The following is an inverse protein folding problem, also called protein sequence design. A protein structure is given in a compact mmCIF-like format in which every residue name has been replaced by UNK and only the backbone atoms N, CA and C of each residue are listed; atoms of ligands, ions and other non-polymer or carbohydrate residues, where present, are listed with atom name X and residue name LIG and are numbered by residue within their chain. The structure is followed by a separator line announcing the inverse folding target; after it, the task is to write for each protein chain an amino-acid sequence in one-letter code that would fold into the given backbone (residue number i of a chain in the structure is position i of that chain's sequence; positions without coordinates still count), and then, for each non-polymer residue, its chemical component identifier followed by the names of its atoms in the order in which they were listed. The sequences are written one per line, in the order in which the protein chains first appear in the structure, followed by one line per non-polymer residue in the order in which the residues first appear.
data_IF_205113365459
#
_entry.id   IF_205113365459
#
_cell.length_a   1.000
_cell.length_b   1.000
_cell.length_c   1.000
_cell.angle_alpha   90.00
_cell.angle_beta   90.00
_cell.angle_gamma   90.00
#
_symmetry.space_group_name_H-M   'P 1'
#
loop_
_entity.id
_entity.type
_entity.pdbx_description
1 polymer ?
#
# COMPACT_ATOMS: atom_id res chain seq x y z
N UNK A 1 -0.85 -6.76 12.19
CA UNK A 1 -0.55 -6.58 10.55
C UNK A 1 -1.84 -6.38 9.44
N UNK A 2 -2.97 -6.59 10.11
CA UNK A 2 -4.43 -6.31 9.45
C UNK A 2 -4.78 -5.02 9.63
N UNK A 3 -4.79 -4.27 10.60
CA UNK A 3 -5.02 -2.92 11.11
C UNK A 3 -3.75 -2.05 9.94
N UNK A 4 -2.41 -2.35 9.95
CA UNK A 4 -1.70 -1.39 9.28
C UNK A 4 -1.61 -1.94 7.85
N UNK A 5 -1.97 -2.43 7.14
CA UNK A 5 -2.44 -2.80 5.92
C UNK A 5 -3.77 -1.82 5.74
N UNK A 6 -4.67 -1.96 6.37
CA UNK A 6 -5.95 -1.39 6.06
C UNK A 6 -5.94 0.64 6.43
N UNK A 7 -5.10 0.87 7.53
CA UNK A 7 -4.28 2.15 7.65
C UNK A 7 -3.50 2.83 6.13
N UNK A 8 -2.70 2.00 6.05
CA UNK A 8 -2.00 2.21 4.89
C UNK A 8 -3.12 2.36 3.60
N UNK A 9 -3.83 1.71 3.41
CA UNK A 9 -4.75 1.82 2.06
C UNK A 9 -5.78 2.61 2.42
N UNK A 10 -6.25 3.06 3.40
CA UNK A 10 -6.92 4.15 3.65
C UNK A 10 -6.50 5.79 3.21
N UNK A 11 -5.05 6.00 4.59
CA UNK A 11 -4.33 6.87 4.08
C UNK A 11 -3.46 6.92 2.92
N UNK A 12 -3.65 6.07 1.88
CA UNK A 12 -3.29 6.54 0.67
C UNK A 12 -4.03 6.88 0.31
N UNK A 13 -5.66 6.51 0.00
CA UNK A 13 -6.43 6.83 -1.08
C UNK A 13 -6.94 8.05 -0.73
N UNK A 14 -7.12 8.42 1.35
CA UNK A 14 -7.21 9.93 1.62
C UNK A 14 -6.00 11.25 0.98
N UNK A 15 -4.79 10.71 0.86
CA UNK A 15 -3.67 11.36 0.58
C UNK A 15 -3.69 11.76 -0.95
N UNK A 16 -4.25 10.97 -1.99
CA UNK A 16 -4.51 11.27 -3.26
C UNK A 16 -5.88 11.98 -3.17
N UNK A 17 -7.10 11.91 -2.84
CA UNK A 17 -8.11 12.57 -2.53
C UNK A 17 -7.90 13.95 -2.15
N UNK A 18 -7.02 14.16 -1.16
CA UNK A 18 -6.91 15.75 -0.54
C UNK A 18 -5.61 16.49 -1.73
N UNK A 19 -4.79 15.82 -2.71
CA UNK A 19 -4.00 16.23 -3.04
C UNK A 19 -4.90 17.02 -4.14
N UNK A 20 -5.80 15.79 -4.84
CA UNK A 20 -6.64 16.51 -6.31
C UNK A 20 -7.63 17.37 -5.92
N UNK A 21 -7.73 17.68 -4.43
CA UNK A 21 -8.35 19.22 -4.13
C UNK A 21 -8.10 20.31 -4.35
N UNK A 22 -6.32 20.28 -4.65
CA UNK A 22 -5.51 21.52 -4.86
C UNK A 22 -4.77 21.60 -3.36
N UNK A 23 -4.72 20.71 -2.42
CA UNK A 23 -4.31 20.82 -1.05
C UNK A 23 -2.55 20.74 -1.27
N UNK A 24 -2.35 20.62 -2.43
CA UNK A 24 -0.90 20.59 -2.83
C UNK A 24 -0.57 21.16 -4.21
N UNK A 25 0.61 21.76 -4.49
CA UNK A 25 0.90 22.34 -5.48
C UNK A 25 1.94 21.24 -6.64
N UNK A 26 1.78 20.29 -6.17
CA UNK A 26 2.64 19.15 -6.87
C UNK A 26 1.37 18.65 -8.07
N UNK A 27 1.69 17.83 -8.97
CA UNK A 27 1.40 17.66 -10.37
C UNK A 27 1.18 16.32 -9.86
N UNK A 28 0.22 15.58 -9.66
CA UNK A 28 0.14 13.90 -9.46
C UNK A 28 0.08 13.21 -10.72
N UNK A 29 1.46 12.21 -10.36
CA UNK A 29 1.36 11.38 -11.21
C UNK A 29 0.14 9.69 -11.31
N UNK A 30 -0.86 10.28 -12.02
CA UNK A 30 -1.93 9.06 -12.08
C UNK A 30 -1.33 7.50 -11.93
N UNK A 31 -0.13 7.35 -13.00
CA UNK A 31 0.49 6.15 -13.06
C UNK A 31 1.62 5.51 -11.99
N UNK A 32 2.19 6.73 -11.05
CA UNK A 32 2.70 6.30 -10.26
C UNK A 32 1.59 5.93 -8.91
N UNK A 33 0.20 6.69 -8.52
CA UNK A 33 -0.69 6.58 -7.49
C UNK A 33 -1.08 5.15 -8.00
N UNK A 34 -1.61 4.84 -9.00
CA UNK A 34 -2.17 3.85 -9.29
C UNK A 34 -1.14 2.03 -9.54
N UNK A 35 0.38 2.48 -9.73
CA UNK A 35 0.95 0.95 -8.76
C UNK A 35 0.91 1.01 -7.74
N UNK A 36 1.22 1.91 -7.03
CA UNK A 36 1.04 2.40 -5.39
C UNK A 36 -0.13 1.68 -4.89
N UNK A 37 -1.09 1.95 -5.26
CA UNK A 37 -2.89 1.75 -5.06
C UNK A 37 -2.62 -0.14 -5.06
N UNK A 38 -2.12 -0.39 -6.24
CA UNK A 38 -2.25 -1.77 -6.76
C UNK A 38 -1.50 -2.83 -5.82
N UNK A 39 -0.18 -1.83 -5.62
CA UNK A 39 0.51 -3.07 -4.46
C UNK A 39 0.16 -2.87 -3.13
N UNK A 40 -0.56 -1.78 -2.52
CA UNK A 40 -1.22 -2.00 -1.35
C UNK A 40 -2.34 -3.01 -1.39
N UNK A 41 -2.86 -3.19 -2.61
CA UNK A 41 -4.44 -3.98 -2.56
C UNK A 41 -3.92 -5.38 -2.53
N UNK A 42 -2.63 -5.57 -2.87
CA UNK A 42 -2.12 -7.06 -3.02
C UNK A 42 -1.60 -7.32 -1.50
N UNK A 43 -1.15 -6.38 -0.79
CA UNK A 43 -0.45 -6.42 0.46
C UNK A 43 -1.76 -7.02 1.68
N UNK A 44 -2.84 -6.02 1.16
CA UNK A 44 -4.38 -6.07 1.71
C UNK A 44 -4.85 -7.51 1.91
N UNK A 45 -5.17 -8.05 0.25
CA UNK A 45 -5.59 -9.51 -0.01
C UNK A 45 -4.71 -10.36 1.22
N UNK A 46 -3.27 -10.46 0.43
CA UNK A 46 -2.39 -11.38 1.23
C UNK A 46 -2.51 -11.36 3.03
N UNK A 47 -2.52 -10.67 3.17
CA UNK A 47 -2.76 -9.96 4.89
C UNK A 47 -4.02 -10.46 4.90
N UNK A 48 -5.35 -10.45 4.04
CA UNK A 48 -6.62 -10.38 5.13
C UNK A 48 -7.03 -11.99 5.00
N UNK A 49 -6.60 -12.73 3.71
CA UNK A 49 -6.73 -14.11 3.42
C UNK A 49 -6.00 -14.94 4.94
N UNK A 50 -4.88 -14.28 5.29
CA UNK A 50 -3.90 -14.79 6.43
C UNK A 50 -4.33 -14.69 7.62
N UNK A 51 -5.21 -13.96 7.73
CA UNK A 51 -5.72 -13.02 9.51
C UNK A 51 -5.83 -13.92 10.61
N UNK A 52 -6.75 -15.36 9.49
CA UNK A 52 -7.95 -15.87 10.42
C UNK A 52 -6.82 -17.20 10.65
N UNK A 53 -5.52 -17.49 10.20
CA UNK A 53 -4.73 -18.52 10.62
C UNK A 53 -4.16 -18.62 11.76
N UNK A 54 -3.88 -19.46 12.73
CA UNK A 54 -3.00 -19.58 13.82
C UNK A 54 -1.65 -18.93 13.82
N UNK A 55 -0.79 -19.59 12.46
CA UNK A 55 0.34 -19.53 12.35
C UNK A 55 0.00 -18.68 11.00
N UNK A 56 1.04 -17.70 10.96
CA UNK A 56 1.67 -16.55 9.34
C UNK A 56 2.87 -17.16 9.04
N UNK A 57 3.42 -18.07 7.84
CA UNK A 57 4.60 -18.61 7.18
C UNK A 57 5.72 -17.73 7.03
N UNK A 58 6.88 -17.56 7.31
CA UNK A 58 7.89 -16.58 7.37
C UNK A 58 8.17 -16.29 5.53
N UNK A 59 7.66 -17.11 4.85
CA UNK A 59 7.32 -17.05 3.60
C UNK A 59 6.28 -15.45 3.05
N UNK A 60 5.23 -15.78 3.69
CA UNK A 60 4.52 -14.80 3.72
C UNK A 60 4.63 -13.24 4.38
N UNK A 61 5.19 -13.49 5.49
CA UNK A 61 5.66 -12.64 6.13
C UNK A 61 6.92 -11.76 5.37
N UNK A 62 7.45 -12.09 4.41
CA UNK A 62 8.36 -11.44 4.26
C UNK A 62 8.26 -11.03 2.96
N UNK A 63 7.27 -11.83 2.37
CA UNK A 63 6.78 -11.00 0.87
C UNK A 63 5.94 -9.87 1.07
N UNK A 64 4.81 -9.82 2.56
CA UNK A 64 4.30 -8.73 2.67
C UNK A 64 5.46 -7.45 2.68
N UNK A 65 6.33 -7.86 3.66
CA UNK A 65 7.34 -7.13 3.83
C UNK A 65 7.86 -6.38 2.96
N UNK A 66 8.64 -7.12 1.93
CA UNK A 66 9.37 -7.10 0.56
C UNK A 66 8.38 -5.89 -0.37
N UNK A 67 7.08 -6.52 -0.41
CA UNK A 67 5.92 -5.62 -1.17
C UNK A 67 5.78 -4.00 -0.63
N UNK A 68 6.24 -4.19 0.67
CA UNK A 68 5.94 -3.23 1.66
C UNK A 68 7.02 -2.16 1.25
N UNK A 69 8.28 -2.69 1.03
CA UNK A 69 9.32 -1.64 1.20
C UNK A 69 9.32 -1.56 -0.74
N UNK A 70 9.06 -1.92 -1.71
CA UNK A 70 8.85 -1.86 -3.09
C UNK A 70 7.77 -1.18 -3.37
N UNK A 71 6.90 -0.18 -2.43
CA UNK A 71 5.73 0.65 -2.44
C UNK A 71 6.63 1.52 -2.19
N UNK A 72 7.09 1.66 -1.17
CA UNK A 72 7.88 2.77 -0.51
C UNK A 72 9.17 3.10 -2.00
N UNK A 73 10.18 2.63 -2.60
CA UNK A 73 11.01 2.76 -3.63
C UNK A 73 9.84 3.00 -5.27
N UNK A 74 8.83 2.35 -5.44
CA UNK A 74 8.37 3.31 -6.14
C UNK A 74 7.98 4.24 -5.90
N UNK A 75 7.85 5.11 -4.98
CA UNK A 75 7.81 6.47 -4.67
C UNK A 75 8.76 7.17 -4.64
N UNK A 76 9.67 6.96 -4.40
CA UNK A 76 11.24 7.76 -4.36
C UNK A 76 11.31 7.48 -6.04
N UNK A 77 11.68 6.45 -6.72
CA UNK A 77 12.30 5.86 -8.17
C UNK A 77 10.85 6.65 -9.38
N UNK A 78 9.46 6.02 -9.24
CA UNK A 78 9.21 6.35 -10.66
C UNK A 78 8.53 7.93 -9.68
#
# INVERSE_FOLDING_TARGET
MFHGALTQLVTGIVLVGLAETGASDEELNMTKISIKLLVVLVITVLVFMNRKKSFVSTRIWGTIGLLTLANMAVAVYL
#
